data_IF_763114837593
#
_entry.id   IF_763114837593
#
_cell.length_a   1.000
_cell.length_b   1.000
_cell.length_c   1.000
_cell.angle_alpha   90.00
_cell.angle_beta   90.00
_cell.angle_gamma   90.00
#
_symmetry.space_group_name_H-M   'P 1'
#
loop_
_entity.id
_entity.type
_entity.pdbx_description
1 polymer ?
#
# COMPACT_ATOMS: atom_id res chain seq x y z
N UNK A 1 -8.73 -57.81 -42.67
CA UNK A 1 -7.24 -57.51 -43.62
C UNK A 1 -7.17 -56.20 -42.05
N UNK A 2 -6.19 -56.78 -41.12
CA UNK A 2 -4.62 -56.79 -41.17
C UNK A 2 -4.42 -55.78 -41.53
N UNK A 3 -3.93 -54.25 -40.13
CA UNK A 3 -2.94 -54.07 -39.72
C UNK A 3 -2.33 -53.22 -40.50
N UNK A 4 -1.23 -52.14 -39.80
CA UNK A 4 -0.67 -52.45 -38.65
C UNK A 4 -0.35 -51.40 -37.68
N UNK A 5 0.06 -51.19 -36.86
CA UNK A 5 0.42 -50.21 -35.47
C UNK A 5 1.74 -50.88 -35.08
N UNK A 6 2.62 -50.28 -34.28
CA UNK A 6 2.53 -49.11 -33.47
C UNK A 6 4.32 -48.55 -33.39
N UNK A 7 4.38 -47.31 -32.65
CA UNK A 7 4.76 -46.91 -31.48
C UNK A 7 4.63 -46.45 -30.37
N UNK A 8 4.37 -46.65 -29.16
CA UNK A 8 4.85 -47.08 -27.92
C UNK A 8 5.54 -45.37 -27.64
N UNK A 9 5.75 -45.60 -26.28
CA UNK A 9 5.04 -45.73 -24.85
C UNK A 9 4.85 -45.31 -23.52
N UNK A 10 3.87 -45.80 -22.87
CA UNK A 10 3.40 -45.59 -20.98
C UNK A 10 5.10 -46.20 -20.88
N UNK A 11 5.48 -46.44 -19.23
CA UNK A 11 4.86 -46.00 -18.45
C UNK A 11 6.22 -44.95 -17.50
N UNK A 12 6.54 -44.58 -16.07
CA UNK A 12 5.74 -44.62 -14.84
C UNK A 12 6.60 -44.45 -13.98
N UNK A 13 5.81 -43.53 -12.78
CA UNK A 13 6.64 -43.26 -11.77
C UNK A 13 7.42 -44.66 -11.00
N UNK A 14 7.89 -44.15 -9.94
CA UNK A 14 9.19 -44.80 -9.06
C UNK A 14 9.80 -43.92 -7.81
N UNK A 15 9.70 -44.37 -6.55
CA UNK A 15 10.33 -44.07 -5.61
C UNK A 15 11.46 -45.10 -5.57
N UNK A 16 12.33 -44.38 -4.22
CA UNK A 16 13.59 -44.96 -3.99
C UNK A 16 14.35 -43.80 -3.10
N UNK A 17 14.95 -43.71 -1.57
CA UNK A 17 15.65 -43.40 -0.95
C UNK A 17 17.17 -42.46 -0.68
N UNK A 18 17.47 -42.33 -0.14
CA UNK A 18 18.39 -41.34 0.00
C UNK A 18 19.81 -42.19 0.06
N UNK A 19 21.30 -41.63 -0.17
CA UNK A 19 21.64 -40.83 0.56
C UNK A 19 22.82 -39.77 0.05
N UNK A 20 23.84 -39.41 0.56
CA UNK A 20 24.46 -37.94 0.75
C UNK A 20 25.57 -38.24 -0.33
N UNK A 21 26.37 -37.71 -0.83
CA UNK A 21 27.80 -37.11 -0.09
C UNK A 21 28.03 -35.62 -0.47
N UNK A 22 29.45 -35.01 -0.43
CA UNK A 22 29.90 -33.50 0.04
C UNK A 22 30.54 -33.22 -1.11
N UNK A 23 30.09 -31.88 -1.46
CA UNK A 23 31.04 -31.02 -1.80
C UNK A 23 30.49 -29.18 -1.56
N UNK A 24 30.93 -28.41 -0.44
CA UNK A 24 30.81 -27.44 -0.36
C UNK A 24 31.14 -26.26 -1.65
N UNK A 25 30.92 -25.84 -2.91
CA UNK A 25 31.51 -24.83 -3.70
C UNK A 25 30.86 -23.80 -3.29
N UNK A 26 31.61 -22.53 -1.98
CA UNK A 26 31.12 -21.36 -1.68
C UNK A 26 31.52 -20.31 -2.93
N UNK A 27 30.15 -20.52 -3.18
CA UNK A 27 30.02 -18.88 -4.30
C UNK A 27 29.63 -17.66 -3.99
N UNK A 28 30.55 -17.35 -3.31
CA UNK A 28 31.26 -15.86 -3.54
C UNK A 28 30.32 -15.00 -4.20
N UNK A 29 29.35 -13.81 -3.17
CA UNK A 29 29.09 -13.38 -4.21
C UNK A 29 29.31 -12.00 -4.47
N UNK A 30 29.03 -12.32 -6.67
CA UNK A 30 29.37 -11.41 -7.42
C UNK A 30 29.60 -9.51 -6.96
N UNK A 31 29.04 -9.40 -6.01
CA UNK A 31 28.84 -7.99 -5.52
C UNK A 31 29.33 -7.60 -4.48
N UNK A 32 30.79 -7.22 -4.53
CA UNK A 32 30.79 -6.79 -3.34
C UNK A 32 31.25 -5.15 -2.92
N UNK A 33 29.88 -4.75 -2.25
CA UNK A 33 29.63 -3.28 -1.91
C UNK A 33 31.17 -2.44 -1.86
N UNK A 34 31.40 -1.58 -2.95
CA UNK A 34 32.64 -0.90 -2.71
C UNK A 34 32.48 -0.40 -1.48
N UNK A 35 33.96 -0.02 -0.93
CA UNK A 35 33.97 1.00 0.53
C UNK A 35 33.68 2.07 0.62
N UNK A 36 34.18 2.49 -0.81
CA UNK A 36 33.78 4.12 -0.77
C UNK A 36 32.37 4.62 -1.17
N UNK A 37 31.46 3.65 -1.41
CA UNK A 37 30.23 3.98 -2.21
C UNK A 37 29.24 4.51 -1.04
N UNK A 38 29.14 5.84 -0.37
CA UNK A 38 28.45 6.26 0.61
C UNK A 38 27.24 5.96 1.17
N UNK A 39 27.26 6.16 2.51
CA UNK A 39 25.98 5.68 2.92
C UNK A 39 24.35 6.53 2.79
N UNK A 40 24.15 6.06 1.27
CA UNK A 40 23.39 6.76 0.89
C UNK A 40 21.76 6.31 1.80
N UNK A 41 21.33 7.49 2.63
CA UNK A 41 20.31 6.92 3.55
C UNK A 41 18.56 7.10 2.50
N UNK A 42 18.33 6.04 2.14
CA UNK A 42 16.90 6.29 1.34
C UNK A 42 15.94 6.36 1.92
N UNK A 43 16.12 7.92 2.68
CA UNK A 43 14.72 8.44 3.24
C UNK A 43 13.82 8.03 2.07
N UNK A 44 12.60 7.76 2.59
CA UNK A 44 11.22 7.02 2.21
C UNK A 44 10.60 8.45 1.72
N UNK A 45 10.27 8.71 0.12
CA UNK A 45 9.57 9.63 -0.45
C UNK A 45 7.95 9.98 0.50
N UNK A 46 7.58 11.21 1.07
CA UNK A 46 6.09 11.63 1.04
C UNK A 46 5.08 11.20 0.15
N UNK A 47 4.43 10.78 0.82
CA UNK A 47 2.90 10.09 0.38
C UNK A 47 2.09 11.35 -0.11
N UNK A 48 2.29 12.72 0.38
CA UNK A 48 1.98 13.58 0.18
C UNK A 48 1.45 13.63 -1.62
N UNK A 49 2.49 13.55 -2.50
CA UNK A 49 1.95 13.80 -3.75
C UNK A 49 1.03 13.23 -4.35
N UNK A 50 0.81 11.52 -3.68
CA UNK A 50 0.11 10.32 -3.70
C UNK A 50 -0.91 10.89 -3.03
N UNK A 51 -1.15 11.38 -2.19
CA UNK A 51 -2.44 11.52 -1.33
C UNK A 51 -3.31 12.81 -2.18
N UNK A 52 -2.36 13.92 -2.92
CA UNK A 52 -2.86 15.10 -3.77
C UNK A 52 -3.64 14.53 -4.85
N UNK A 53 -2.96 13.85 -5.54
CA UNK A 53 -3.56 12.74 -6.93
C UNK A 53 -4.82 12.21 -6.13
N UNK A 54 -4.76 11.45 -5.10
CA UNK A 54 -5.92 10.56 -5.07
C UNK A 54 -7.23 11.58 -4.29
N UNK A 55 -7.09 12.13 -4.11
CA UNK A 55 -7.83 13.49 -3.66
C UNK A 55 -8.52 14.15 -4.76
N UNK A 56 -7.57 15.14 -6.20
CA UNK A 56 -8.56 15.36 -7.36
C UNK A 56 -8.91 13.97 -8.32
N UNK A 57 -8.26 13.11 -8.52
CA UNK A 57 -8.88 11.97 -9.25
C UNK A 57 -10.20 11.30 -9.00
N UNK A 58 -9.95 10.62 -7.98
CA UNK A 58 -10.86 9.75 -7.18
C UNK A 58 -12.22 10.39 -6.08
N UNK A 59 -11.39 10.62 -5.19
CA UNK A 59 -12.16 11.09 -3.84
C UNK A 59 -13.25 12.21 -3.73
N UNK A 60 -12.97 13.70 -4.41
CA UNK A 60 -13.43 15.09 -4.94
C UNK A 60 -13.22 15.07 -6.28
N UNK A 61 -13.37 13.46 -7.22
CA UNK A 61 -13.74 13.70 -8.57
C UNK A 61 -15.09 14.53 -9.16
N UNK A 62 -14.82 15.30 -10.36
CA UNK A 62 -16.09 15.66 -11.26
C UNK A 62 -16.27 17.39 -10.71
N UNK A 63 -16.75 18.58 -11.48
CA UNK A 63 -17.31 19.43 -11.04
C UNK A 63 -18.12 20.17 -9.74
N UNK A 64 -19.08 19.64 -9.47
CA UNK A 64 -19.39 19.59 -7.99
C UNK A 64 -18.40 19.76 -6.84
N UNK A 65 -17.50 18.95 -6.84
CA UNK A 65 -16.46 19.14 -5.69
C UNK A 65 -15.14 19.75 -6.21
N UNK A 66 -15.02 20.36 -7.02
CA UNK A 66 -14.23 21.38 -7.62
C UNK A 66 -13.45 21.83 -6.64
N UNK A 67 -14.36 22.76 -5.98
CA UNK A 67 -14.13 23.79 -4.78
C UNK A 67 -13.62 23.17 -4.08
N UNK A 68 -14.16 21.70 -3.51
CA UNK A 68 -13.81 21.65 -2.31
C UNK A 68 -12.49 20.72 -2.24
N UNK A 69 -12.24 20.37 -3.41
CA UNK A 69 -10.79 19.38 -3.50
C UNK A 69 -9.36 20.65 -4.00
N UNK A 70 -10.06 21.59 -4.53
CA UNK A 70 -9.00 23.08 -4.37
C UNK A 70 -8.84 23.61 -2.67
N UNK A 71 -9.34 23.82 -2.12
CA UNK A 71 -9.38 24.07 -0.82
C UNK A 71 -8.42 22.67 0.03
N UNK A 72 -8.77 21.53 -0.16
CA UNK A 72 -7.88 20.71 0.67
C UNK A 72 -6.36 20.64 0.04
N UNK A 73 -6.70 20.76 -1.57
CA UNK A 73 -4.95 20.70 -2.16
C UNK A 73 -4.30 22.30 -1.37
N UNK A 74 -5.15 23.58 -1.69
CA UNK A 74 -4.23 24.40 -0.46
C UNK A 74 -4.25 23.99 0.58
N UNK A 75 -5.24 23.34 1.61
CA UNK A 75 -4.84 23.20 3.42
C UNK A 75 -3.60 22.50 3.34
N UNK A 76 -3.17 21.18 2.01
CA UNK A 76 -2.41 20.25 2.22
C UNK A 76 -0.63 20.85 1.77
N UNK A 77 -0.50 21.69 1.08
CA UNK A 77 0.52 23.20 0.46
C UNK A 77 0.54 24.06 1.80
N UNK A 78 -0.05 23.99 2.70
CA UNK A 78 0.36 24.45 4.10
C UNK A 78 0.87 23.56 5.11
N UNK A 79 0.75 22.43 5.19
CA UNK A 79 0.90 21.52 5.67
C UNK A 79 2.76 20.83 5.50
N UNK A 80 3.41 20.94 7.11
CA UNK A 80 4.45 19.83 7.16
C UNK A 80 4.62 19.03 7.73
N UNK A 81 3.64 18.03 6.82
CA UNK A 81 3.53 16.40 6.84
C UNK A 81 4.12 15.71 6.27
N UNK A 82 4.92 14.29 6.58
CA UNK A 82 5.37 13.96 5.85
C UNK A 82 4.28 12.32 5.37
N UNK A 83 3.22 11.82 5.95
CA UNK A 83 2.55 11.50 5.77
C UNK A 83 1.35 11.98 6.18
N UNK A 84 0.34 11.21 4.98
CA UNK A 84 -1.34 11.56 5.13
C UNK A 84 -1.60 10.60 5.08
N UNK A 85 -3.32 10.60 5.92
CA UNK A 85 -4.11 9.37 5.63
C UNK A 85 -5.43 10.04 5.29
N UNK A 86 -6.18 9.40 4.01
CA UNK A 86 -7.78 9.57 4.02
C UNK A 86 -8.84 8.46 5.02
N UNK A 87 -9.79 9.50 5.19
CA UNK A 87 -10.55 8.98 6.06
C UNK A 87 -11.84 8.59 4.91
N UNK A 88 -12.22 7.31 4.59
CA UNK A 88 -13.74 7.20 3.58
C UNK A 88 -14.95 7.47 4.37
N UNK A 89 -15.65 8.25 3.78
CA UNK A 89 -17.26 8.19 3.91
C UNK A 89 -17.71 7.03 4.54
N UNK A 90 -17.82 6.02 3.74
CA UNK A 90 -18.55 4.69 3.90
C UNK A 90 -17.43 3.56 2.80
N UNK A 91 -17.29 2.39 3.74
CA UNK A 91 -16.66 1.18 3.17
C UNK A 91 -16.98 0.74 2.07
N UNK A 92 -18.40 0.84 1.63
CA UNK A 92 -19.13 0.39 0.31
C UNK A 92 -19.34 1.29 -0.82
N UNK A 93 -19.20 1.37 -1.94
CA UNK A 93 -19.87 2.28 -3.06
C UNK A 93 -18.51 3.72 -3.10
N UNK A 94 -18.37 4.81 -3.66
CA UNK A 94 -17.22 5.71 -3.75
C UNK A 94 -16.99 5.82 -2.50
N UNK A 95 -15.47 6.31 -3.16
CA UNK A 95 -14.60 6.32 -1.99
C UNK A 95 -14.41 8.02 -1.62
N UNK A 96 -15.24 8.42 -1.04
CA UNK A 96 -15.31 9.89 -1.05
C UNK A 96 -14.92 9.91 0.41
N UNK A 97 -14.34 11.63 0.22
CA UNK A 97 -13.38 12.13 1.25
C UNK A 97 -14.55 12.31 2.63
N UNK A 98 -14.06 11.63 3.86
CA UNK A 98 -14.86 11.98 5.31
C UNK A 98 -14.12 13.20 6.19
N UNK A 99 -12.84 12.54 5.73
CA UNK A 99 -11.53 13.54 6.76
C UNK A 99 -10.22 13.30 6.37
N UNK A 100 -8.94 13.89 6.60
CA UNK A 100 -7.28 13.71 6.20
C UNK A 100 -7.22 14.24 7.73
N UNK A 101 -6.06 13.01 7.73
CA UNK A 101 -5.11 13.20 8.98
C UNK A 101 -3.64 13.07 8.53
N UNK A 102 -3.13 13.24 9.56
CA UNK A 102 -1.41 13.58 9.70
C UNK A 102 -0.79 12.41 10.07
N UNK A 103 -0.28 11.78 9.52
CA UNK A 103 0.40 10.43 10.25
C UNK A 103 2.19 10.49 10.54
N UNK A 104 2.38 10.89 12.12
CA UNK A 104 3.87 10.72 12.25
C UNK A 104 4.33 9.48 12.46
N UNK A 105 5.03 8.70 11.74
CA UNK A 105 5.91 7.48 12.05
C UNK A 105 7.07 7.48 12.80
N UNK A 106 7.08 8.69 13.75
CA UNK A 106 8.31 8.33 14.96
C UNK A 106 7.69 8.18 16.07
N UNK A 107 5.87 8.67 16.43
CA UNK A 107 5.36 8.32 17.06
C UNK A 107 4.06 7.34 17.16
N UNK A 108 4.25 7.14 15.79
CA UNK A 108 2.59 6.31 15.30
C UNK A 108 1.25 6.97 15.39
N UNK A 109 1.37 8.19 16.22
CA UNK A 109 0.22 8.76 15.90
C UNK A 109 -0.75 9.70 14.70
N UNK A 110 -1.64 9.67 15.07
CA UNK A 110 -2.69 9.77 13.73
C UNK A 110 -3.74 10.84 14.29
N UNK A 111 -3.21 11.96 13.86
CA UNK A 111 -4.31 13.46 14.53
C UNK A 111 -4.78 14.29 12.94
N UNK A 112 -6.29 14.42 13.70
CA UNK A 112 -7.22 15.11 12.31
C UNK A 112 -6.55 16.65 12.07
N UNK A 113 -6.05 16.64 10.62
CA UNK A 113 -5.83 17.96 9.95
C UNK A 113 -7.39 18.79 9.30
N UNK A 114 -8.37 17.99 8.86
CA UNK A 114 -9.62 18.07 7.99
C UNK A 114 -10.46 17.00 8.16
N UNK A 115 -11.93 17.71 8.54
CA UNK A 115 -13.11 16.97 7.98
C UNK A 115 -14.16 17.34 8.95
N UNK A 116 -15.07 16.72 9.34
CA UNK A 116 -16.30 16.84 9.99
C UNK A 116 -15.85 16.48 11.36
N UNK A 117 -17.47 17.17 12.61
CA UNK A 117 -17.01 16.76 13.76
C UNK A 117 -17.04 15.69 14.15
N UNK A 118 -17.78 14.46 13.26
CA UNK A 118 -18.23 13.12 14.00
C UNK A 118 -16.69 12.15 13.93
N UNK A 119 -15.61 12.53 13.33
CA UNK A 119 -14.30 12.36 12.76
C UNK A 119 -13.51 12.68 14.07
N UNK A 120 -12.95 11.52 15.25
CA UNK A 120 -12.38 11.99 16.30
C UNK A 120 -11.05 12.51 15.74
N UNK A 121 -10.37 13.59 16.96
CA UNK A 121 -9.42 14.10 16.70
C UNK A 121 -7.75 13.30 16.79
N UNK A 122 -8.06 12.33 17.27
CA UNK A 122 -6.54 11.57 17.08
C UNK A 122 -7.70 10.27 16.84
N UNK A 123 -6.47 9.16 16.18
CA UNK A 123 -7.06 7.85 15.18
C UNK A 123 -5.85 6.80 16.27
N UNK A 124 -6.74 5.27 17.04
CA UNK A 124 -5.94 4.35 16.72
C UNK A 124 -6.68 3.13 15.63
N UNK A 125 -5.43 2.27 15.50
CA UNK A 125 -5.45 0.87 14.87
C UNK A 125 -7.08 0.44 15.53
N UNK A 126 -7.05 0.28 16.86
CA UNK A 126 -8.43 -0.16 16.96
C UNK A 126 -10.02 0.19 16.39
N UNK A 127 -9.95 1.88 16.04
CA UNK A 127 -11.23 2.06 15.32
C UNK A 127 -11.07 1.83 13.67
N UNK A 128 -9.94 1.09 13.33
CA UNK A 128 -9.99 1.31 11.86
C UNK A 128 -10.88 -0.35 11.28
N UNK A 129 -11.42 -0.11 10.45
CA UNK A 129 -11.97 -1.81 9.93
C UNK A 129 -11.30 -1.92 8.81
N UNK A 130 -10.78 -1.13 7.81
CA UNK A 130 -9.93 -1.60 7.01
C UNK A 130 -8.74 -0.11 6.55
N UNK A 131 -7.99 -0.89 5.88
CA UNK A 131 -6.59 -0.31 5.15
C UNK A 131 -6.29 -0.24 4.00
N UNK A 132 -5.83 0.95 3.38
CA UNK A 132 -6.08 1.04 2.02
C UNK A 132 -4.55 1.72 1.69
N UNK A 133 -4.13 1.06 0.49
CA UNK A 133 -3.02 1.99 -0.32
C UNK A 133 -3.99 2.33 -1.54
N UNK A 134 -2.97 3.70 -2.19
CA UNK A 134 -3.51 4.12 -3.21
C UNK A 134 -2.60 3.85 -4.70
N UNK A 135 -3.45 2.72 -5.67
CA UNK A 135 -2.56 2.81 -7.05
C UNK A 135 -2.49 3.46 -7.81
N UNK A 136 -1.67 4.72 -8.32
CA UNK A 136 -1.84 5.99 -8.90
C UNK A 136 -1.71 5.41 -10.39
N UNK A 137 -1.41 4.22 -10.62
CA UNK A 137 -1.53 3.97 -12.21
C UNK A 137 -3.28 3.20 -12.23
N UNK A 138 -3.23 2.21 -11.61
CA UNK A 138 -5.50 1.91 -11.78
C UNK A 138 -6.04 3.27 -11.27
N UNK A 139 -5.82 4.02 -10.63
CA UNK A 139 -6.31 5.65 -9.76
C UNK A 139 -7.30 4.82 -9.30
N UNK A 140 -6.81 3.66 -8.35
CA UNK A 140 -8.04 2.73 -6.81
C UNK A 140 -7.34 2.74 -6.01
N UNK A 141 -8.41 2.44 -4.95
CA UNK A 141 -7.87 2.35 -3.32
C UNK A 141 -7.79 0.37 -3.16
N UNK A 142 -6.32 0.04 -2.90
CA UNK A 142 -6.58 -1.68 -2.92
C UNK A 142 -6.55 -1.65 -1.34
N UNK A 143 -7.18 -2.56 -1.15
CA UNK A 143 -6.96 -3.39 0.52
C UNK A 143 -5.87 -3.39 0.94
N UNK A 144 -4.91 -3.23 2.23
CA UNK A 144 -3.89 -3.92 2.85
C UNK A 144 -4.35 -4.75 3.52
N UNK A 145 -3.61 -5.93 3.82
CA UNK A 145 -3.72 -6.69 4.87
C UNK A 145 -2.58 -6.23 5.92
N UNK A 146 -2.95 -5.43 6.86
CA UNK A 146 -2.56 -4.81 8.19
C UNK A 146 -3.43 -4.52 8.91
N UNK A 147 -2.71 -4.57 10.33
CA UNK A 147 -3.11 -4.14 11.87
C UNK A 147 -3.07 -3.08 12.36
N UNK A 148 -2.43 -2.01 11.88
CA UNK A 148 -1.98 -0.93 12.24
C UNK A 148 -1.49 0.05 11.05
N UNK A 149 -1.35 1.53 11.25
CA UNK A 149 -0.82 2.53 10.24
C UNK A 149 0.70 2.38 10.31
N UNK A 150 0.88 2.13 8.80
CA UNK A 150 1.94 1.67 8.31
C UNK A 150 2.11 2.63 7.10
N UNK A 151 3.77 3.32 6.65
CA UNK A 151 4.02 3.93 5.67
C UNK A 151 3.35 3.84 4.31
N UNK A 152 2.84 2.91 4.17
CA UNK A 152 2.51 2.11 2.78
C UNK A 152 0.77 2.32 2.77
N UNK A 153 0.12 2.94 3.94
CA UNK A 153 -1.06 2.92 4.15
C UNK A 153 -1.89 4.49 3.95
N UNK A 154 -2.35 4.54 2.82
CA UNK A 154 -2.71 6.29 2.25
C UNK A 154 -4.21 6.27 2.41
N UNK A 155 -5.06 5.32 3.08
CA UNK A 155 -6.80 5.44 3.36
C UNK A 155 -7.19 4.36 4.28
N UNK A 156 -8.13 4.84 5.10
CA UNK A 156 -8.69 3.96 6.16
C UNK A 156 -10.54 4.04 5.84
N UNK A 157 -10.72 3.12 6.39
CA UNK A 157 -12.31 2.91 6.76
C UNK A 157 -12.61 2.93 8.14
N UNK A 158 -13.20 3.28 8.83
CA UNK A 158 -13.36 3.64 10.26
C UNK A 158 -14.18 2.47 10.39
N UNK A 159 -14.18 1.85 11.79
CA UNK A 159 -15.50 1.10 12.33
C UNK A 159 -17.03 2.12 12.35
N UNK A 160 -18.15 1.87 12.18
CA UNK A 160 -18.96 2.45 12.76
C UNK A 160 -18.94 3.16 14.17
N UNK A 161 -18.82 4.37 14.17
CA UNK A 161 -18.86 5.27 15.29
C UNK A 161 -20.15 5.52 15.77
#
# INVERSE_FOLDING_TARGET
TQRETPDSSFVSEKSCDKTKDTAEETKKPKYTRHKNLPKVQYKRPSNVKLIKNAISQVCLAGYPNKNQCETILKLIDSLDATYLIIVFKSELGRRDLGALYSFNTLTNEVHKVHGHSKYPSSLTANLVKVFFRYDSGAKEFKTLQCKDFIIGCDAVVLKKL
#
